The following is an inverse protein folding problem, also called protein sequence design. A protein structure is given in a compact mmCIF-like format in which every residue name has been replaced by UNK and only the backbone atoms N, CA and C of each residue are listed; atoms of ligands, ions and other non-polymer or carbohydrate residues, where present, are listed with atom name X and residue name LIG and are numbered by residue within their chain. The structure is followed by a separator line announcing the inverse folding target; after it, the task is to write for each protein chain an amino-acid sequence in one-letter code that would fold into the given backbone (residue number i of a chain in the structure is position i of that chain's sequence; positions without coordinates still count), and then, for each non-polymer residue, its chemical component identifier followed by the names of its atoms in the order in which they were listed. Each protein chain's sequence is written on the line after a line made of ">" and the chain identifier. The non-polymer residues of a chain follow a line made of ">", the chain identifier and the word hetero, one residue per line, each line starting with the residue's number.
data_IF_543496358553
#
_entry.id   IF_543496358553
#
_cell.length_a   1.000
_cell.length_b   1.000
_cell.length_c   1.000
_cell.angle_alpha   90.00
_cell.angle_beta   90.00
_cell.angle_gamma   90.00
#
_symmetry.space_group_name_H-M   'P 1'
#
loop_
_entity.id
_entity.type
_entity.pdbx_description
1 polymer ?
#
# COMPACT_ATOMS: atom_id res chain seq x y z
N UNK A 1 42.61 17.12 -28.95
CA UNK A 1 41.84 17.40 -29.43
C UNK A 1 40.55 15.89 -29.13
N UNK A 2 40.85 14.66 -29.11
CA UNK A 2 40.36 13.57 -29.22
C UNK A 2 39.63 13.57 -27.50
N UNK A 3 40.21 13.41 -26.50
CA UNK A 3 40.03 13.18 -25.21
C UNK A 3 38.74 14.17 -24.50
N UNK A 4 39.15 15.68 -25.51
CA UNK A 4 37.75 16.19 -24.71
C UNK A 4 36.65 16.17 -25.67
N UNK A 5 36.09 15.19 -26.59
CA UNK A 5 34.98 14.48 -26.64
C UNK A 5 34.33 13.48 -26.22
N UNK A 6 35.08 12.42 -25.68
CA UNK A 6 34.79 11.29 -24.75
C UNK A 6 34.29 11.82 -23.65
N UNK A 7 34.86 12.48 -23.12
CA UNK A 7 34.39 13.44 -21.74
C UNK A 7 32.93 13.66 -21.99
N UNK A 8 32.36 14.54 -22.71
CA UNK A 8 30.71 15.00 -23.35
C UNK A 8 30.16 14.43 -23.45
N UNK A 9 30.48 12.79 -24.33
CA UNK A 9 29.17 12.01 -24.52
C UNK A 9 29.29 11.38 -23.36
N UNK A 10 30.59 10.95 -22.26
CA UNK A 10 30.17 10.59 -21.23
C UNK A 10 29.25 10.87 -20.19
N UNK A 11 29.55 11.96 -19.87
CA UNK A 11 28.67 13.32 -19.15
C UNK A 11 27.42 13.07 -19.45
N UNK A 12 27.16 13.19 -21.30
CA UNK A 12 25.65 13.35 -21.55
C UNK A 12 24.87 11.73 -21.61
N UNK A 13 25.65 11.00 -21.47
CA UNK A 13 25.39 9.25 -21.46
C UNK A 13 24.34 9.26 -19.76
N UNK A 14 25.59 9.78 -18.69
CA UNK A 14 25.35 9.58 -17.53
C UNK A 14 24.38 10.68 -16.82
N UNK A 15 23.92 12.02 -17.72
CA UNK A 15 22.82 12.50 -17.66
C UNK A 15 21.25 11.93 -17.73
N UNK A 16 21.60 11.12 -19.09
CA UNK A 16 20.18 11.07 -19.56
C UNK A 16 20.08 9.86 -18.71
N UNK A 17 21.09 8.71 -18.37
CA UNK A 17 20.88 7.53 -17.33
C UNK A 17 19.95 7.77 -15.65
N UNK A 18 20.91 8.98 -15.19
CA UNK A 18 20.46 9.51 -13.80
C UNK A 18 18.84 10.03 -14.48
N UNK A 19 18.72 11.06 -15.45
CA UNK A 19 17.20 11.32 -15.35
C UNK A 19 16.09 10.08 -15.56
N UNK A 20 16.81 9.38 -16.16
CA UNK A 20 15.58 7.62 -16.62
C UNK A 20 15.23 7.48 -15.33
N UNK A 21 16.49 7.36 -14.53
CA UNK A 21 15.95 6.69 -13.15
C UNK A 21 15.79 7.44 -11.96
N UNK A 22 15.66 8.92 -12.04
CA UNK A 22 15.24 9.84 -11.18
C UNK A 22 13.76 10.00 -11.04
N UNK A 23 13.03 10.48 -13.14
CA UNK A 23 11.98 10.40 -12.60
C UNK A 23 10.86 9.13 -12.58
N UNK A 24 10.94 7.81 -12.72
CA UNK A 24 9.93 7.07 -12.40
C UNK A 24 10.19 7.27 -10.45
N UNK A 25 11.27 7.07 -10.06
CA UNK A 25 11.50 6.86 -8.64
C UNK A 25 10.65 8.27 -7.95
N UNK A 26 10.95 9.40 -8.64
CA UNK A 26 10.00 10.96 -8.20
C UNK A 26 8.79 10.51 -8.06
N UNK A 27 7.79 10.36 -9.48
CA UNK A 27 6.76 9.50 -9.80
C UNK A 27 6.00 9.15 -8.95
N UNK A 28 6.60 7.87 -8.58
CA UNK A 28 6.79 6.79 -7.40
C UNK A 28 6.45 7.33 -6.04
N UNK A 29 7.72 7.72 -5.84
CA UNK A 29 7.22 8.50 -4.41
C UNK A 29 6.10 9.81 -4.09
N UNK A 30 5.72 10.62 -5.48
CA UNK A 30 4.61 11.28 -5.29
C UNK A 30 2.98 10.58 -5.15
N UNK A 31 3.27 9.62 -6.37
CA UNK A 31 2.08 9.00 -6.23
C UNK A 31 1.49 8.34 -4.76
N UNK A 32 2.55 7.49 -3.88
CA UNK A 32 2.58 7.35 -2.86
C UNK A 32 1.89 7.48 -1.68
N UNK A 33 2.35 8.69 -2.13
CA UNK A 33 1.94 10.33 -1.23
C UNK A 33 0.85 10.55 -1.15
N UNK A 34 0.29 10.64 -2.71
CA UNK A 34 -0.94 11.18 -2.75
C UNK A 34 -1.96 9.95 -2.65
N UNK A 35 -2.08 8.51 -2.77
CA UNK A 35 -2.57 7.29 -2.57
C UNK A 35 -2.65 7.54 -1.04
N UNK A 36 -1.49 8.15 -0.03
CA UNK A 36 -1.76 8.00 1.42
C UNK A 36 -2.79 9.12 2.12
N UNK A 37 -2.73 10.48 1.15
CA UNK A 37 -3.59 11.31 1.50
C UNK A 37 -4.92 11.10 1.07
N UNK A 38 -5.11 10.08 0.06
CA UNK A 38 -6.46 10.21 -0.24
C UNK A 38 -7.37 8.75 0.64
N UNK A 39 -5.95 7.95 0.85
CA UNK A 39 -6.63 6.91 1.77
C UNK A 39 -6.55 7.67 3.27
N UNK A 40 -6.08 8.31 3.68
CA UNK A 40 -6.98 9.19 5.21
C UNK A 40 -7.80 9.83 4.80
N UNK A 41 -7.91 10.33 3.54
CA UNK A 41 -9.09 11.16 3.31
C UNK A 41 -10.67 10.25 3.04
N UNK A 42 -10.45 9.31 2.62
CA UNK A 42 -11.48 8.48 2.22
C UNK A 42 -11.73 7.42 3.58
N UNK A 43 -10.87 7.32 4.59
CA UNK A 43 -11.14 5.67 5.52
C UNK A 43 -10.51 4.75 5.23
N UNK A 44 -9.94 4.80 4.29
CA UNK A 44 -9.21 3.42 3.83
C UNK A 44 -8.25 2.44 4.36
N UNK A 45 -7.41 3.25 5.68
CA UNK A 45 -7.06 2.12 6.56
C UNK A 45 -7.88 2.72 8.08
N UNK A 46 -8.01 2.16 8.65
CA UNK A 46 -8.56 2.46 10.44
C UNK A 46 -8.58 1.63 11.31
N UNK A 47 -8.38 1.58 12.53
CA UNK A 47 -8.45 1.02 13.64
C UNK A 47 -9.91 1.12 14.22
N UNK A 48 -10.45 0.03 14.51
CA UNK A 48 -12.02 0.43 14.56
C UNK A 48 -12.27 0.12 16.04
N UNK A 49 -13.10 1.52 16.77
CA UNK A 49 -13.74 1.38 17.95
C UNK A 49 -14.49 0.39 17.59
N UNK A 50 -14.86 -0.18 19.12
CA UNK A 50 -16.41 -1.03 19.67
C UNK A 50 -17.59 -0.36 19.07
N UNK A 51 -18.37 -1.15 17.87
CA UNK A 51 -19.51 -0.37 17.88
C UNK A 51 -19.63 0.42 16.30
N UNK A 52 -18.24 0.97 15.86
CA UNK A 52 -17.91 1.16 14.34
C UNK A 52 -18.30 0.42 13.26
N UNK A 53 -18.91 0.69 12.37
CA UNK A 53 -19.26 0.00 11.11
C UNK A 53 -18.55 -0.27 10.30
N UNK A 54 -17.90 -1.61 9.88
CA UNK A 54 -16.94 -1.99 9.45
C UNK A 54 -17.10 -1.70 7.54
N UNK A 55 -15.95 -1.86 6.65
CA UNK A 55 -16.24 -1.78 5.48
C UNK A 55 -17.55 -2.66 5.08
N UNK A 56 -18.40 -2.67 4.22
CA UNK A 56 -19.11 -3.40 3.80
C UNK A 56 -18.57 -4.79 2.72
N UNK A 57 -17.23 -4.75 2.41
CA UNK A 57 -16.60 -5.88 2.26
C UNK A 57 -16.25 -6.74 3.08
N UNK A 58 -16.13 -6.56 4.52
CA UNK A 58 -15.33 -6.87 5.45
C UNK A 58 -15.94 -8.55 5.37
N UNK A 59 -14.17 -9.16 5.52
CA UNK A 59 -14.70 -10.46 5.14
C UNK A 59 -14.10 -11.34 6.85
N UNK A 60 -14.41 -12.60 7.00
CA UNK A 60 -14.45 -13.28 8.07
C UNK A 60 -14.54 -14.26 7.37
N UNK A 61 -13.12 -15.31 7.75
CA UNK A 61 -13.42 -16.61 7.87
C UNK A 61 -13.80 -17.55 9.37
N UNK A 62 -14.82 -18.52 8.66
CA UNK A 62 -15.73 -19.04 8.74
C UNK A 62 -15.57 -21.09 8.93
N UNK A 63 -15.27 -21.74 10.10
CA UNK A 63 -14.74 -23.42 9.74
C UNK A 63 -16.32 -23.93 10.26
N UNK A 64 -16.88 -24.75 9.25
CA UNK A 64 -18.07 -25.32 9.43
C UNK A 64 -17.88 -27.00 10.05
N UNK A 65 -16.48 -27.32 9.82
CA UNK A 65 -16.03 -28.65 10.74
C UNK A 65 -14.90 -28.29 11.00
N UNK A 66 -14.24 -28.86 12.24
CA UNK A 66 -13.11 -29.06 12.58
C UNK A 66 -12.36 -29.95 11.78
N UNK A 67 -10.92 -28.99 10.94
CA UNK A 67 -10.08 -29.64 10.01
C UNK A 67 -10.55 -29.43 8.66
N UNK A 68 -11.72 -29.01 8.17
CA UNK A 68 -12.40 -27.66 6.96
C UNK A 68 -11.58 -26.92 6.78
N UNK A 69 -11.42 -26.88 5.39
CA UNK A 69 -10.83 -25.61 4.76
C UNK A 69 -11.71 -24.94 5.31
N UNK A 70 -11.31 -23.35 6.19
CA UNK A 70 -11.96 -22.11 6.08
C UNK A 70 -13.44 -21.31 5.24
N UNK A 71 -14.18 -21.25 5.21
CA UNK A 71 -15.02 -20.30 4.26
C UNK A 71 -14.92 -18.82 4.51
N UNK A 72 -14.86 -17.79 3.07
CA UNK A 72 -14.87 -16.93 3.48
C UNK A 72 -16.38 -15.71 3.16
N UNK A 73 -16.40 -15.20 4.44
CA UNK A 73 -17.95 -14.91 4.41
C UNK A 73 -18.23 -13.62 4.75
N UNK A 74 -18.84 -12.79 4.26
CA UNK A 74 -18.91 -11.38 4.64
C UNK A 74 -19.65 -11.22 5.78
N UNK A 75 -19.12 -10.13 7.13
CA UNK A 75 -19.11 -9.76 8.15
C UNK A 75 -21.24 -9.71 7.80
N UNK A 76 -21.47 -9.01 7.20
CA UNK A 76 -22.86 -8.86 7.13
C UNK A 76 -24.09 -10.07 6.78
N UNK A 77 -23.27 -10.87 6.71
CA UNK A 77 -23.68 -12.27 6.45
C UNK A 77 -23.80 -13.74 7.15
N UNK A 78 -22.66 -12.84 7.87
CA UNK A 78 -22.35 -14.11 9.39
C UNK A 78 -23.54 -14.89 9.79
N UNK A 79 -24.77 -13.88 10.13
CA UNK A 79 -25.54 -14.41 11.10
C UNK A 79 -26.91 -15.53 10.09
N UNK A 80 -26.81 -14.97 8.83
CA UNK A 80 -27.52 -16.08 7.96
C UNK A 80 -26.77 -17.24 7.89
N UNK A 81 -25.31 -16.97 7.48
CA UNK A 81 -24.94 -18.05 7.72
C UNK A 81 -24.43 -19.10 8.60
N UNK A 82 -24.57 -18.54 10.02
CA UNK A 82 -24.70 -19.62 11.00
C UNK A 82 -26.33 -20.04 11.69
N UNK A 83 -27.00 -19.18 11.10
CA UNK A 83 -28.86 -20.18 10.85
C UNK A 83 -28.73 -21.15 9.74
N UNK A 84 -27.83 -21.61 8.89
CA UNK A 84 -27.47 -22.42 8.07
C UNK A 84 -26.85 -23.70 8.43
N UNK A 85 -25.41 -23.21 9.03
CA UNK A 85 -25.01 -24.24 9.18
C UNK A 85 -24.40 -23.89 11.00
N UNK A 86 -25.50 -24.74 11.97
CA UNK A 86 -25.19 -24.22 13.47
C UNK A 86 -24.23 -24.67 13.90
N UNK A 87 -23.23 -25.48 13.17
CA UNK A 87 -22.46 -26.49 14.13
C UNK A 87 -20.75 -25.68 13.37
N UNK A 88 -21.10 -24.39 12.80
CA UNK A 88 -19.85 -23.71 12.27
C UNK A 88 -19.12 -23.15 13.27
N UNK A 89 -18.27 -22.88 13.61
CA UNK A 89 -17.55 -22.04 14.36
C UNK A 89 -16.66 -20.74 13.65
N UNK A 90 -16.29 -19.67 14.14
CA UNK A 90 -15.27 -18.36 13.85
C UNK A 90 -14.21 -18.89 14.03
N UNK A 91 -13.50 -20.02 15.17
CA UNK A 91 -12.36 -20.55 15.22
C UNK A 91 -11.81 -21.54 14.95
N UNK A 92 -10.48 -21.04 14.42
CA UNK A 92 -9.66 -21.48 12.83
C UNK A 92 -8.58 -22.81 13.89
N UNK A 93 -8.35 -23.77 13.26
CA UNK A 93 -8.18 -24.74 13.55
C UNK A 93 -6.69 -25.01 13.50
N UNK A 94 -6.03 -24.03 12.60
CA UNK A 94 -5.10 -23.56 11.90
C UNK A 94 -4.16 -22.50 12.46
N UNK A 95 -3.15 -22.40 12.64
CA UNK A 95 -2.50 -20.71 13.10
C UNK A 95 -2.56 -20.17 11.29
N UNK A 96 -2.23 -21.17 10.39
CA UNK A 96 -2.11 -20.11 9.04
C UNK A 96 -2.61 -21.13 8.09
N UNK A 97 -3.60 -20.21 7.43
CA UNK A 97 -4.23 -21.15 6.20
C UNK A 97 -4.58 -20.62 4.79
N UNK A 98 -5.01 -21.09 4.32
CA UNK A 98 -5.74 -20.40 2.73
C UNK A 98 -7.33 -21.00 2.86
N UNK A 99 -8.29 -20.47 2.50
CA UNK A 99 -9.61 -20.51 2.52
C UNK A 99 -9.78 -21.57 1.40
N UNK A 100 -10.67 -22.34 1.04
CA UNK A 100 -11.40 -23.46 -0.21
C UNK A 100 -11.11 -22.65 -1.91
N UNK A 101 -11.64 -21.80 -2.06
CA UNK A 101 -10.94 -21.05 -3.25
C UNK A 101 -9.68 -20.59 -3.50
N UNK A 102 -9.28 -20.26 -2.22
CA UNK A 102 -7.57 -20.02 -2.36
C UNK A 102 -7.28 -18.32 -2.49
N UNK A 103 -8.35 -17.84 -2.39
CA UNK A 103 -8.30 -16.18 -2.69
C UNK A 103 -8.51 -15.55 -1.15
N UNK A 104 -8.11 -16.07 -0.30
CA UNK A 104 -7.73 -15.50 1.13
C UNK A 104 -6.52 -16.25 1.96
N UNK A 105 -5.94 -15.81 2.39
CA UNK A 105 -4.95 -15.89 3.39
C UNK A 105 -5.11 -15.88 4.86
N UNK A 106 -4.84 -16.38 5.61
CA UNK A 106 -5.04 -16.11 7.28
C UNK A 106 -3.78 -16.04 8.12
N UNK A 107 -3.67 -15.92 9.36
CA UNK A 107 -2.90 -15.88 10.48
C UNK A 107 -3.78 -15.65 11.67
N UNK A 108 -3.55 -16.66 12.52
CA UNK A 108 -4.14 -16.66 13.97
C UNK A 108 -2.88 -15.85 14.73
N UNK A 109 -3.04 -14.79 15.35
CA UNK A 109 -1.97 -13.54 15.89
C UNK A 109 -1.67 -14.25 17.68
N UNK A 110 -2.94 -14.35 18.19
CA UNK A 110 -3.01 -15.12 19.60
C UNK A 110 -4.47 -15.95 19.42
N UNK A 111 -3.73 -17.17 19.98
CA UNK A 111 -4.34 -18.16 20.35
C UNK A 111 -4.96 -18.29 21.57
N UNK A 112 -6.22 -17.47 22.23
CA UNK A 112 -6.82 -18.05 23.49
C UNK A 112 -7.62 -18.95 22.79
N UNK A 113 -7.81 -19.90 23.94
CA UNK A 113 -8.61 -21.21 23.49
C UNK A 113 -10.55 -20.85 23.55
N UNK A 114 -10.94 -19.26 23.82
CA UNK A 114 -11.91 -18.79 23.97
C UNK A 114 -11.93 -17.77 23.07
N UNK A 115 -10.75 -17.15 22.44
CA UNK A 115 -10.63 -15.88 21.68
C UNK A 115 -9.53 -15.43 20.59
N UNK A 116 -9.59 -15.95 19.95
CA UNK A 116 -8.79 -15.78 18.55
C UNK A 116 -8.85 -14.02 18.12
N UNK A 117 -7.59 -13.99 17.88
CA UNK A 117 -7.12 -12.93 16.90
C UNK A 117 -6.68 -13.10 15.41
N UNK A 118 -7.62 -13.32 14.61
CA UNK A 118 -7.54 -13.49 12.97
C UNK A 118 -7.32 -12.57 12.12
N UNK A 119 -6.00 -12.26 11.28
CA UNK A 119 -5.65 -11.44 10.31
C UNK A 119 -5.74 -12.77 8.74
N UNK A 120 -6.62 -11.40 7.95
CA UNK A 120 -7.05 -12.17 6.83
C UNK A 120 -6.60 -10.86 5.41
N UNK A 121 -5.99 -11.85 4.89
CA UNK A 121 -5.07 -11.18 3.61
C UNK A 121 -5.96 -11.74 1.93
N UNK A 122 -6.66 -10.70 1.18
CA UNK A 122 -6.79 -11.35 -0.14
C UNK A 122 -5.66 -11.29 -1.08
N UNK A 123 -5.93 -12.48 -1.53
CA UNK A 123 -4.47 -13.12 -2.70
C UNK A 123 -4.56 -12.43 -3.78
N UNK A 124 -4.80 -11.21 -3.92
CA UNK A 124 -4.81 -11.17 -5.18
C UNK A 124 -4.39 -9.56 -5.54
N UNK A 125 -4.11 -8.72 -6.75
CA UNK A 125 -4.17 -7.30 -7.24
C UNK A 125 -4.83 -6.39 -6.39
N UNK A 126 -6.13 -6.69 -5.46
CA UNK A 126 -6.39 -5.35 -4.63
C UNK A 126 -6.04 -6.29 -3.11
N UNK A 127 -4.98 -5.11 -2.44
CA UNK A 127 -4.77 -5.78 -1.46
C UNK A 127 -6.05 -5.14 -0.37
N UNK A 128 -6.54 -6.37 0.12
CA UNK A 128 -7.41 -6.17 0.89
C UNK A 128 -7.26 -6.90 2.40
N UNK A 129 -6.81 -6.29 3.72
CA UNK A 129 -6.37 -6.58 4.73
C UNK A 129 -7.12 -6.38 6.13
N UNK A 130 -7.83 -7.29 6.58
CA UNK A 130 -9.07 -7.48 7.66
C UNK A 130 -8.54 -8.09 8.56
N UNK A 131 -8.28 -7.35 10.02
CA UNK A 131 -7.80 -8.06 11.18
C UNK A 131 -9.50 -7.80 12.04
N UNK A 132 -9.85 -9.12 13.02
CA UNK A 132 -10.69 -9.02 13.89
C UNK A 132 -10.84 -9.93 15.03
N UNK A 133 -11.22 -9.76 15.90
CA UNK A 133 -11.26 -11.09 17.29
C UNK A 133 -12.73 -11.65 16.92
N UNK A 134 -12.41 -13.09 17.03
CA UNK A 134 -13.29 -14.22 16.93
C UNK A 134 -13.09 -14.56 18.51
N UNK A 135 -14.40 -15.08 18.81
CA UNK A 135 -15.05 -16.20 19.64
C UNK A 135 -16.20 -17.12 19.41
N UNK A 136 -15.86 -18.11 20.03
CA UNK A 136 -17.27 -19.15 18.83
C UNK A 136 -17.81 -18.84 17.98
N UNK A 137 -19.10 -17.83 18.59
CA UNK A 137 -20.27 -17.27 17.77
C UNK A 137 -19.79 -15.68 17.52
N UNK A 138 -19.04 -14.84 18.21
CA UNK A 138 -19.16 -13.93 17.72
C UNK A 138 -18.14 -13.65 17.37
N UNK A 139 -17.88 -12.45 16.50
CA UNK A 139 -16.82 -11.40 15.58
C UNK A 139 -16.76 -9.97 16.00
N UNK A 140 -15.60 -9.49 16.28
CA UNK A 140 -15.52 -7.85 16.53
C UNK A 140 -14.67 -7.56 15.45
N UNK A 141 -14.35 -6.66 14.46
CA UNK A 141 -13.48 -6.58 13.74
C UNK A 141 -12.95 -5.32 14.51
N UNK A 142 -11.44 -5.41 14.20
CA UNK A 142 -10.51 -4.29 14.51
C UNK A 142 -10.13 -3.58 14.13
N UNK A 143 -9.72 -3.95 12.87
CA UNK A 143 -8.63 -3.08 11.85
C UNK A 143 -9.22 -3.38 10.21
N UNK A 144 -9.86 -2.84 9.46
CA UNK A 144 -9.93 -3.08 8.06
C UNK A 144 -9.25 -1.87 7.30
N UNK A 145 -8.64 -2.71 6.13
CA UNK A 145 -7.33 -1.82 5.67
C UNK A 145 -8.03 -2.30 3.71
N UNK A 146 -8.42 -1.24 2.92
CA UNK A 146 -8.81 -1.56 1.22
C UNK A 146 -7.81 -0.71 0.98
N UNK A 147 -6.84 -1.27 -0.12
CA UNK A 147 -6.02 -0.68 -0.87
C UNK A 147 -6.62 -0.83 -1.92
N UNK A 148 -6.78 -0.15 -3.13
CA UNK A 148 -7.81 -0.40 -4.21
C UNK A 148 -6.57 0.43 -5.50
N UNK A 149 -6.37 0.11 -6.78
CA UNK A 149 -5.61 0.70 -7.98
C UNK A 149 -6.50 1.95 -8.02
N UNK A 150 -7.84 2.33 -8.14
CA UNK A 150 -8.19 3.47 -7.88
C UNK A 150 -7.59 4.15 -7.12
N UNK A 151 -7.36 4.04 -5.56
CA UNK A 151 -6.63 5.30 -4.66
C UNK A 151 -5.26 5.24 -5.30
N UNK A 152 -4.39 4.35 -5.85
CA UNK A 152 -3.34 4.86 -6.25
C UNK A 152 -3.52 5.39 -7.93
N UNK A 153 -4.11 5.26 -8.56
CA UNK A 153 -4.85 6.50 -9.69
C UNK A 153 -5.21 7.80 -9.39
N UNK A 154 -5.51 8.07 -8.51
CA UNK A 154 -5.85 9.38 -7.79
C UNK A 154 -5.14 10.00 -7.33
N UNK A 155 -3.75 8.76 -7.08
CA UNK A 155 -2.60 9.87 -5.94
C UNK A 155 -1.51 9.88 -7.01
N UNK A 156 -1.98 9.70 -9.20
CA UNK A 156 -0.92 10.10 -10.23
C UNK A 156 -0.78 11.19 -10.09
N UNK A 157 -2.01 12.04 -10.39
CA UNK A 157 -2.18 13.64 -10.51
C UNK A 157 -0.84 14.32 -9.41
N UNK A 158 -0.88 13.70 -8.41
CA UNK A 158 0.83 14.61 -7.33
C UNK A 158 1.70 13.88 -7.63
N UNK A 159 1.98 12.44 -7.96
CA UNK A 159 3.24 12.64 -9.01
C UNK A 159 3.70 12.87 -9.66
N UNK A 160 2.72 13.21 -10.91
CA UNK A 160 3.41 13.97 -11.97
C UNK A 160 3.92 15.62 -11.28
N UNK A 161 3.08 16.17 -10.41
CA UNK A 161 3.16 17.81 -9.66
C UNK A 161 4.29 17.71 -9.64
N UNK A 162 4.47 16.24 -8.12
CA UNK A 162 5.91 16.59 -7.31
C UNK A 162 7.32 16.35 -8.53
N UNK A 163 7.08 15.23 -9.89
CA UNK A 163 7.87 15.13 -10.37
C UNK A 163 8.32 16.70 -11.67
N UNK A 164 7.50 17.11 -11.42
CA UNK A 164 7.73 18.80 -12.06
C UNK A 164 8.67 19.85 -11.33
N UNK A 165 8.09 19.84 -10.04
CA UNK A 165 8.52 20.45 -9.38
C UNK A 165 9.64 19.96 -9.21
N UNK A 166 9.98 19.17 -8.71
CA UNK A 166 11.97 18.58 -8.55
C UNK A 166 12.27 18.85 -9.92
N UNK A 167 12.16 18.44 -11.22
CA UNK A 167 12.59 18.98 -12.44
C UNK A 167 12.60 20.19 -12.60
N UNK A 168 12.12 21.32 -11.95
CA UNK A 168 11.87 22.66 -12.16
C UNK A 168 13.35 23.36 -11.08
N UNK A 169 13.23 22.63 -9.91
CA UNK A 169 14.11 22.81 -9.23
C UNK A 169 15.30 22.44 -9.35
N UNK A 170 15.53 21.51 -9.80
CA UNK A 170 16.88 21.17 -10.39
C UNK A 170 17.30 21.89 -11.67
N UNK A 171 16.95 22.57 -12.08
CA UNK A 171 16.96 23.39 -13.33
C UNK A 171 16.91 24.53 -12.72
N UNK A 172 17.04 24.96 -11.57
CA UNK A 172 17.09 26.66 -11.07
C UNK A 172 18.58 26.54 -10.25
N UNK A 173 18.78 24.99 -9.85
CA UNK A 173 19.86 25.03 -9.17
C UNK A 173 20.85 25.52 -10.03
N UNK A 174 20.61 24.27 -11.42
CA UNK A 174 21.82 24.24 -12.68
C UNK A 174 21.98 25.54 -12.80
N UNK A 175 20.92 26.67 -13.32
CA UNK A 175 20.85 28.10 -13.42
C UNK A 175 21.84 28.75 -12.43
N UNK A 176 21.63 28.78 -11.42
CA UNK A 176 22.08 29.15 -10.36
C UNK A 176 23.93 29.16 -10.32
N UNK A 177 24.40 27.71 -10.20
CA UNK A 177 25.64 27.01 -10.34
C UNK A 177 26.28 27.82 -11.25
N UNK A 178 25.67 27.63 -12.70
CA UNK A 178 26.10 28.10 -14.23
C UNK A 178 26.28 29.76 -13.93
N UNK A 179 25.61 30.75 -13.21
CA UNK A 179 25.62 32.35 -12.94
C UNK A 179 26.94 32.48 -12.00
N UNK A 180 26.97 31.82 -11.02
CA UNK A 180 28.25 31.60 -9.85
C UNK A 180 29.74 31.16 -10.69
N UNK A 181 29.33 30.80 -11.63
CA UNK A 181 30.62 29.75 -12.30
C UNK A 181 31.06 30.79 -13.07
N UNK A 182 30.46 31.84 -13.45
CA UNK A 182 30.20 32.81 -14.71
C UNK A 182 31.08 33.93 -13.95
N UNK A 183 30.43 34.39 -12.83
CA UNK A 183 30.83 35.68 -12.03
C UNK A 183 32.58 35.16 -11.39
N UNK A 184 32.43 34.24 -11.12
CA UNK A 184 33.40 33.93 -10.61
C UNK A 184 34.78 34.02 -11.61
N UNK A 185 34.17 33.23 -12.49
CA UNK A 185 35.64 33.22 -14.14
C UNK A 185 35.85 35.17 -14.65
N UNK A 186 34.62 36.09 -14.61
CA UNK A 186 35.04 37.22 -14.52
C UNK A 186 35.83 37.94 -13.85
N UNK A 187 35.51 37.65 -12.41
CA UNK A 187 36.53 37.85 -11.31
C UNK A 187 37.69 37.89 -11.22
N UNK A 188 38.24 36.09 -11.55
CA UNK A 188 39.70 35.86 -11.69
C UNK A 188 40.15 37.13 -13.24
N UNK A 189 39.36 36.86 -14.18
CA UNK A 189 40.48 37.56 -15.58
C UNK A 189 40.46 39.30 -15.20
N UNK A 190 39.60 40.17 -14.04
CA UNK A 190 40.21 41.01 -13.55
C UNK A 190 41.31 41.29 -12.74
N UNK A 191 41.55 40.35 -11.94
CA UNK A 191 42.65 40.19 -11.18
C UNK A 191 43.77 40.12 -11.32
#
# INVERSE_FOLDING_TARGET
>A
MQVTFINKTLSVALAIIGSVWFMPVSFLAGSRIGMELVCMQTGCSRSMERGEAPHASFTVLIEREKGELPEAVLLSEVRDFFAMHPDATLLLSGRTGKTADLAWEYQVESHSPEQQRVRVEYLDSHSMHFTYSASARTVQPLVSEVVSVAHMMLGMPLGLLFTFVIRRAIARVRRWKEALSTEVTEYVAKS
#
